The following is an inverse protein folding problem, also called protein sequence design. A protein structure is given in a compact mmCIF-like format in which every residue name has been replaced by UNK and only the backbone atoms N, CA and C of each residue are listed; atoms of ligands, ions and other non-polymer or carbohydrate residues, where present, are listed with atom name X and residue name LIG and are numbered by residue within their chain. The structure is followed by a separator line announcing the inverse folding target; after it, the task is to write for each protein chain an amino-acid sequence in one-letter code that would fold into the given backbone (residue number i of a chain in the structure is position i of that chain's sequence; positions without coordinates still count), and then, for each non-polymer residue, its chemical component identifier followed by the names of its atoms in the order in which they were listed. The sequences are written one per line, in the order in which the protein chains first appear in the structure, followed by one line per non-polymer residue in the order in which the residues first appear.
data_IF_197024039980
#
_entry.id   IF_197024039980
#
_cell.length_a   1.000
_cell.length_b   1.000
_cell.length_c   1.000
_cell.angle_alpha   90.00
_cell.angle_beta   90.00
_cell.angle_gamma   90.00
#
_symmetry.space_group_name_H-M   'P 1'
#
loop_
_entity.id
_entity.type
_entity.pdbx_description
1 polymer ?
#
# COMPACT_ATOMS: atom_id res chain seq x y z
N UNK A 1 2.14 -41.02 17.43
CA UNK A 1 2.34 -40.08 18.31
C UNK A 1 2.51 -40.12 19.57
N UNK A 2 3.68 -39.65 20.53
CA UNK A 2 3.87 -40.06 21.96
C UNK A 2 4.14 -38.52 22.42
N UNK A 3 2.96 -38.03 23.11
CA UNK A 3 3.49 -36.93 24.08
C UNK A 3 5.01 -36.56 24.61
N UNK A 4 5.18 -35.79 24.46
CA UNK A 4 7.18 -35.34 24.72
C UNK A 4 7.12 -34.23 25.62
N UNK A 5 7.42 -33.74 27.21
CA UNK A 5 7.03 -33.56 27.90
C UNK A 5 8.47 -32.32 28.21
N UNK A 6 8.39 -31.23 28.69
CA UNK A 6 10.04 -30.38 29.54
C UNK A 6 9.66 -30.81 30.56
N UNK A 7 11.17 -31.48 31.23
CA UNK A 7 10.48 -32.33 32.69
C UNK A 7 11.41 -31.50 33.80
N UNK A 8 11.76 -30.11 33.54
CA UNK A 8 12.57 -29.31 33.99
C UNK A 8 12.09 -27.90 34.70
N UNK A 9 11.57 -27.63 35.57
CA UNK A 9 11.29 -26.31 35.73
C UNK A 9 12.66 -25.36 36.15
N UNK A 10 13.28 -25.44 35.06
CA UNK A 10 14.53 -24.29 35.03
C UNK A 10 15.05 -23.86 33.81
N UNK A 11 15.27 -22.67 33.06
CA UNK A 11 16.26 -22.61 31.94
C UNK A 11 17.28 -23.66 31.53
N UNK A 12 16.86 -24.29 29.49
CA UNK A 12 17.62 -25.41 29.57
C UNK A 12 17.51 -25.29 27.60
N UNK A 13 18.58 -26.17 27.69
CA UNK A 13 19.19 -26.54 25.95
C UNK A 13 17.97 -27.83 25.42
N UNK A 14 16.93 -27.25 24.28
CA UNK A 14 16.74 -28.63 23.63
C UNK A 14 17.00 -29.85 23.92
N UNK A 15 18.53 -29.61 23.11
CA UNK A 15 19.24 -30.89 23.00
C UNK A 15 19.90 -31.69 23.96
N UNK A 16 19.58 -31.44 25.24
CA UNK A 16 19.58 -32.16 26.63
C UNK A 16 18.71 -33.13 26.61
N UNK A 17 19.13 -34.56 26.80
CA UNK A 17 17.89 -35.74 26.48
C UNK A 17 17.59 -35.85 27.71
N UNK A 18 17.61 -35.40 28.90
CA UNK A 18 18.07 -35.86 30.55
C UNK A 18 17.17 -34.56 30.73
N UNK A 19 16.69 -33.44 30.11
CA UNK A 19 15.72 -32.32 30.05
C UNK A 19 14.07 -32.47 29.73
N UNK A 20 13.99 -33.86 29.40
CA UNK A 20 12.86 -34.24 28.70
C UNK A 20 12.16 -35.75 29.21
N UNK A 21 10.87 -35.84 29.98
CA UNK A 21 10.10 -36.72 30.43
C UNK A 21 10.42 -38.51 30.05
N UNK A 22 10.50 -38.46 28.93
CA UNK A 22 11.21 -39.94 28.06
C UNK A 22 12.65 -40.18 28.26
N UNK A 23 13.61 -39.27 28.63
CA UNK A 23 15.06 -39.25 28.61
C UNK A 23 15.86 -38.89 27.12
N UNK A 24 15.14 -38.66 26.40
CA UNK A 24 15.34 -38.97 24.59
C UNK A 24 15.15 -37.38 24.68
N UNK A 25 15.47 -37.22 23.31
CA UNK A 25 15.33 -35.50 22.58
C UNK A 25 14.00 -36.38 21.88
N UNK A 26 12.96 -35.46 21.58
CA UNK A 26 12.04 -35.54 20.24
C UNK A 26 12.36 -35.97 19.14
N UNK A 27 11.80 -36.98 19.06
CA UNK A 27 11.02 -36.92 17.49
C UNK A 27 9.92 -36.16 16.48
N UNK A 28 10.08 -36.63 15.15
CA UNK A 28 9.19 -36.44 14.09
C UNK A 28 7.73 -36.85 13.95
N UNK A 29 7.68 -37.78 15.46
CA UNK A 29 6.13 -38.16 15.58
C UNK A 29 5.82 -38.02 16.97
N UNK A 30 6.67 -37.20 17.51
CA UNK A 30 6.09 -36.61 19.12
C UNK A 30 5.30 -35.22 19.08
N UNK A 31 4.46 -35.11 19.93
CA UNK A 31 3.88 -34.36 20.15
C UNK A 31 4.49 -33.12 21.20
N UNK A 32 4.78 -32.31 21.04
CA UNK A 32 6.14 -31.83 22.15
C UNK A 32 4.99 -30.58 23.08
N UNK A 33 5.22 -30.93 24.57
CA UNK A 33 5.32 -29.77 25.37
C UNK A 33 6.04 -29.00 26.39
N UNK A 34 5.71 -27.58 26.46
CA UNK A 34 6.86 -27.15 27.04
C UNK A 34 5.84 -25.90 28.21
N UNK A 35 5.72 -26.37 29.08
CA UNK A 35 4.67 -25.34 29.99
C UNK A 35 5.64 -26.05 31.46
N UNK A 36 6.55 -24.98 31.94
CA UNK A 36 7.07 -25.35 33.03
C UNK A 36 6.25 -24.18 34.35
N UNK A 37 6.72 -24.62 35.68
CA UNK A 37 5.62 -23.67 36.49
C UNK A 37 5.60 -22.15 37.15
N UNK A 38 7.20 -22.15 36.35
CA UNK A 38 7.60 -20.64 36.12
C UNK A 38 8.17 -20.51 34.93
N UNK A 39 8.19 -18.97 34.22
CA UNK A 39 8.28 -18.70 33.06
C UNK A 39 9.92 -18.75 33.01
N UNK A 40 10.61 -19.63 31.72
CA UNK A 40 11.71 -20.02 31.70
C UNK A 40 12.12 -20.27 30.37
N UNK A 41 13.39 -19.82 29.65
CA UNK A 41 14.14 -20.39 28.08
C UNK A 41 14.18 -21.53 28.12
N UNK A 42 13.56 -21.97 27.34
CA UNK A 42 14.51 -23.10 26.17
C UNK A 42 15.00 -23.13 24.93
N UNK A 43 16.00 -23.08 24.76
CA UNK A 43 17.32 -22.36 23.95
C UNK A 43 17.26 -23.89 22.90
N UNK A 44 16.89 -23.50 21.23
CA UNK A 44 17.04 -24.22 20.81
C UNK A 44 18.38 -23.82 19.98
N UNK A 45 19.61 -24.44 19.99
CA UNK A 45 20.95 -23.78 19.36
C UNK A 45 21.18 -24.46 18.75
N UNK A 46 21.12 -25.63 18.25
CA UNK A 46 21.53 -27.06 17.25
C UNK A 46 20.76 -28.42 17.32
N UNK A 47 21.77 -28.70 16.23
CA UNK A 47 20.68 -29.69 15.80
C UNK A 47 19.89 -29.69 14.97
N UNK A 48 19.15 -30.86 13.94
CA UNK A 48 18.41 -30.91 13.22
C UNK A 48 17.41 -31.42 13.74
N UNK A 49 16.21 -31.06 14.16
CA UNK A 49 15.70 -31.54 15.13
C UNK A 49 13.82 -31.30 14.22
N UNK A 50 13.21 -32.41 13.86
CA UNK A 50 11.78 -32.60 13.31
C UNK A 50 11.08 -33.01 14.74
N UNK A 51 9.28 -32.47 14.83
CA UNK A 51 8.23 -32.76 15.40
C UNK A 51 7.17 -32.44 14.88
N UNK A 52 5.56 -33.66 15.60
CA UNK A 52 4.94 -33.62 14.78
C UNK A 52 4.05 -32.21 15.20
N UNK A 53 4.21 -31.92 16.36
CA UNK A 53 2.82 -30.83 17.11
C UNK A 53 4.04 -29.70 18.37
N UNK A 54 4.11 -28.92 18.46
CA UNK A 54 5.05 -27.84 19.58
C UNK A 54 3.79 -26.84 20.13
N UNK A 55 3.63 -27.42 21.84
CA UNK A 55 3.25 -26.30 22.29
C UNK A 55 3.93 -26.04 23.40
N UNK A 56 4.28 -24.13 23.64
CA UNK A 56 4.97 -23.54 24.82
C UNK A 56 3.98 -22.87 25.11
N UNK A 57 3.99 -23.15 26.61
CA UNK A 57 2.80 -22.64 27.53
C UNK A 57 3.59 -20.94 27.39
N UNK A 58 3.79 -20.39 28.98
CA UNK A 58 4.32 -19.25 29.35
C UNK A 58 5.84 -19.28 29.62
N UNK A 59 6.04 -20.25 29.12
CA UNK A 59 7.63 -20.20 28.63
C UNK A 59 8.40 -19.63 27.21
N UNK A 60 9.61 -18.80 27.48
CA UNK A 60 9.95 -18.65 26.30
C UNK A 60 10.50 -19.30 25.53
N UNK A 61 10.56 -19.37 24.22
CA UNK A 61 11.24 -20.38 22.97
C UNK A 61 11.89 -19.39 22.42
N UNK A 62 13.33 -20.29 22.75
CA UNK A 62 14.79 -19.48 21.72
C UNK A 62 14.97 -20.11 20.91
N UNK A 63 15.13 -19.54 19.33
CA UNK A 63 15.79 -20.58 18.21
C UNK A 63 17.01 -19.64 18.12
N UNK A 64 18.05 -19.81 18.62
CA UNK A 64 19.72 -19.35 18.47
C UNK A 64 20.54 -20.20 17.25
N UNK A 65 20.20 -21.53 17.33
CA UNK A 65 20.67 -21.79 15.99
C UNK A 65 20.00 -23.41 15.38
N UNK A 66 20.51 -24.03 15.01
CA UNK A 66 20.12 -25.52 14.24
C UNK A 66 19.08 -25.16 13.63
N UNK A 67 18.41 -26.56 13.11
CA UNK A 67 17.25 -26.43 12.60
C UNK A 67 15.82 -27.06 13.37
N UNK A 68 14.61 -26.49 13.39
CA UNK A 68 13.57 -27.19 14.32
C UNK A 68 12.49 -26.88 12.90
N UNK A 69 11.53 -28.45 12.18
CA UNK A 69 10.85 -28.35 11.73
C UNK A 69 9.74 -28.71 12.69
N UNK A 70 8.67 -28.07 12.59
CA UNK A 70 7.54 -28.07 13.05
C UNK A 70 6.18 -28.55 12.62
N UNK A 71 5.86 -30.06 12.04
CA UNK A 71 5.23 -30.54 10.85
C UNK A 71 3.69 -30.41 10.77
N UNK A 72 3.00 -29.87 12.42
CA UNK A 72 1.55 -29.99 12.07
C UNK A 72 1.50 -28.38 12.88
N UNK A 73 0.31 -28.18 13.87
CA UNK A 73 0.35 -27.19 14.51
C UNK A 73 1.37 -26.32 15.37
N UNK A 74 1.49 -25.40 16.22
CA UNK A 74 2.90 -24.77 17.24
C UNK A 74 2.09 -23.58 17.67
N UNK A 75 2.08 -23.96 18.70
CA UNK A 75 1.47 -22.51 19.71
C UNK A 75 3.01 -21.99 20.46
N UNK A 76 2.97 -20.78 20.69
CA UNK A 76 3.78 -20.03 21.45
C UNK A 76 2.99 -18.58 22.13
N UNK A 77 2.67 -19.40 23.72
CA UNK A 77 1.50 -19.12 24.00
C UNK A 77 2.28 -17.07 24.85
N UNK A 78 3.57 -17.21 25.02
CA UNK A 78 4.18 -16.31 25.82
C UNK A 78 5.17 -15.81 24.65
N UNK A 79 6.53 -15.42 24.72
CA UNK A 79 7.92 -15.11 24.05
C UNK A 79 8.30 -16.37 22.80
N UNK A 80 8.35 -16.15 21.56
CA UNK A 80 9.02 -16.65 20.51
C UNK A 80 10.30 -15.63 20.37
N UNK A 81 11.29 -15.73 20.24
CA UNK A 81 12.86 -15.16 19.77
C UNK A 81 13.42 -16.26 18.90
N UNK A 82 13.29 -15.90 17.50
CA UNK A 82 14.74 -16.24 16.37
C UNK A 82 15.54 -14.94 16.59
N UNK A 83 16.89 -15.79 16.64
CA UNK A 83 18.17 -15.05 16.70
C UNK A 83 19.15 -16.35 16.42
N UNK A 84 19.13 -17.06 15.26
CA UNK A 84 19.55 -17.92 14.41
C UNK A 84 18.95 -18.93 14.14
N UNK A 85 19.59 -20.12 13.10
CA UNK A 85 19.13 -20.87 12.59
C UNK A 85 17.62 -20.92 11.82
N UNK A 86 17.14 -21.87 11.49
CA UNK A 86 16.21 -22.01 10.62
C UNK A 86 14.89 -22.77 11.66
N UNK A 87 13.81 -21.44 11.89
CA UNK A 87 12.04 -22.64 12.51
C UNK A 87 11.75 -22.66 11.11
N UNK A 88 10.80 -23.86 11.06
CA UNK A 88 9.75 -24.23 9.66
C UNK A 88 8.79 -24.50 10.48
N UNK A 89 7.91 -24.32 10.10
CA UNK A 89 6.28 -24.39 10.23
C UNK A 89 5.48 -24.95 9.32
N UNK A 90 5.44 -25.76 9.50
CA UNK A 90 4.27 -26.58 8.45
C UNK A 90 2.96 -26.51 8.16
N UNK A 91 2.68 -26.30 9.33
CA UNK A 91 0.88 -26.49 10.18
C UNK A 91 0.78 -24.97 10.54
N UNK A 92 -0.20 -24.42 10.99
CA UNK A 92 -0.90 -23.39 11.80
C UNK A 92 -0.22 -22.98 13.00
N UNK A 93 0.72 -22.03 12.86
CA UNK A 93 1.53 -21.27 14.20
C UNK A 93 1.00 -20.14 14.89
N UNK A 94 0.92 -20.00 16.32
CA UNK A 94 -0.02 -19.23 17.09
C UNK A 94 1.48 -18.23 17.85
N UNK A 95 1.31 -16.78 18.31
CA UNK A 95 2.31 -16.59 19.07
C UNK A 95 1.54 -15.52 20.02
N UNK A 96 1.96 -15.09 21.16
CA UNK A 96 1.98 -13.93 21.55
C UNK A 96 2.43 -13.12 21.55
N UNK A 97 3.74 -12.96 21.90
CA UNK A 97 4.88 -12.20 21.52
C UNK A 97 6.02 -12.92 20.45
N UNK A 98 6.64 -11.79 19.49
CA UNK A 98 7.40 -12.56 18.73
C UNK A 98 8.91 -11.43 18.19
N UNK A 99 9.71 -12.18 18.49
CA UNK A 99 11.28 -11.24 18.24
C UNK A 99 12.13 -11.81 17.16
N UNK A 100 12.12 -12.08 15.75
CA UNK A 100 13.09 -12.11 15.05
C UNK A 100 14.15 -10.85 14.53
N UNK A 101 15.40 -11.48 15.02
CA UNK A 101 16.93 -10.18 14.71
C UNK A 101 17.89 -11.06 14.29
N UNK A 102 17.51 -12.62 13.54
CA UNK A 102 18.45 -13.13 12.71
C UNK A 102 17.58 -14.40 12.60
N UNK A 103 18.07 -15.62 12.03
CA UNK A 103 17.77 -16.56 11.82
C UNK A 103 16.63 -16.81 10.49
N UNK A 104 16.09 -17.50 10.05
CA UNK A 104 14.75 -18.07 8.94
C UNK A 104 13.56 -18.71 10.11
N UNK A 105 12.53 -17.84 9.30
CA UNK A 105 11.18 -18.12 9.84
C UNK A 105 10.84 -18.80 8.65
N UNK A 106 10.27 -20.03 8.16
CA UNK A 106 10.21 -20.50 7.00
C UNK A 106 8.70 -21.53 7.26
N UNK A 107 8.53 -22.18 5.93
CA UNK A 107 7.29 -23.49 5.93
C UNK A 107 5.74 -23.28 5.49
N UNK A 108 5.42 -24.37 4.77
CA UNK A 108 3.99 -24.09 4.30
C UNK A 108 2.59 -23.74 4.91
N UNK A 109 2.81 -23.44 6.36
CA UNK A 109 2.17 -23.04 7.36
C UNK A 109 1.52 -21.60 7.25
N UNK A 110 0.78 -21.04 8.36
CA UNK A 110 0.71 -19.47 9.00
C UNK A 110 1.55 -19.15 10.29
N UNK A 111 1.91 -18.06 10.14
CA UNK A 111 2.00 -17.16 11.75
C UNK A 111 0.86 -16.56 11.88
N UNK A 112 0.12 -16.55 12.91
CA UNK A 112 -0.08 -16.02 13.61
C UNK A 112 -0.12 -15.24 15.05
N UNK A 113 0.18 -13.68 14.60
CA UNK A 113 0.22 -12.51 15.65
C UNK A 113 -0.88 -12.63 16.78
N UNK A 114 -0.89 -13.06 17.60
CA UNK A 114 -1.99 -12.74 18.42
C UNK A 114 -1.98 -11.25 19.25
N UNK A 115 -2.91 -10.97 20.10
CA UNK A 115 -2.25 -9.74 20.72
C UNK A 115 -1.47 -9.18 21.67
N UNK A 116 -0.46 -8.32 21.33
CA UNK A 116 0.88 -8.51 21.67
C UNK A 116 1.87 -7.16 20.99
N UNK A 117 3.03 -7.05 21.29
CA UNK A 117 4.04 -6.59 20.69
C UNK A 117 5.21 -7.74 20.06
N UNK A 118 5.50 -7.45 18.41
CA UNK A 118 6.17 -8.63 16.88
C UNK A 118 7.07 -7.28 16.94
N UNK A 119 8.10 -7.55 16.66
CA UNK A 119 9.09 -7.14 15.93
C UNK A 119 10.19 -8.19 14.96
N UNK A 120 10.27 -6.99 13.87
CA UNK A 120 11.51 -8.20 13.19
C UNK A 120 12.79 -6.87 13.05
N UNK A 121 13.77 -7.38 13.66
CA UNK A 121 14.55 -6.67 12.91
C UNK A 121 15.99 -7.35 12.53
N UNK A 122 16.83 -6.44 11.99
CA UNK A 122 18.19 -6.42 11.87
C UNK A 122 18.36 -7.47 11.47
N UNK A 123 18.77 -8.55 10.21
CA UNK A 123 18.89 -10.25 9.57
C UNK A 123 17.92 -11.05 9.84
N UNK A 124 16.39 -10.73 10.26
CA UNK A 124 15.24 -11.45 10.22
C UNK A 124 14.67 -12.00 8.40
N UNK A 125 14.57 -12.97 8.35
CA UNK A 125 14.26 -13.74 6.97
C UNK A 125 12.74 -14.10 7.38
N UNK A 126 12.04 -14.01 6.41
CA UNK A 126 10.44 -14.51 6.87
C UNK A 126 10.14 -15.31 5.56
N UNK A 127 9.88 -15.91 5.04
CA UNK A 127 9.67 -17.56 3.82
C UNK A 127 8.65 -18.37 4.14
N UNK A 128 7.95 -17.95 4.97
CA UNK A 128 6.61 -18.73 5.24
C UNK A 128 5.54 -18.43 4.67
N UNK A 129 4.55 -19.14 4.22
CA UNK A 129 3.43 -19.10 3.16
C UNK A 129 2.38 -17.79 3.91
N UNK A 130 2.21 -17.99 5.26
CA UNK A 130 1.13 -17.32 5.46
C UNK A 130 1.68 -16.22 6.73
N UNK A 131 1.63 -15.32 6.84
CA UNK A 131 1.81 -14.13 7.92
C UNK A 131 0.32 -12.98 8.48
N UNK A 132 -0.23 -13.04 9.41
CA UNK A 132 -1.47 -13.05 9.84
C UNK A 132 -1.58 -12.09 11.08
N UNK A 133 -1.89 -11.07 11.31
CA UNK A 133 -2.21 -10.25 12.47
C UNK A 133 -3.71 -10.37 12.68
N UNK A 134 -3.65 -11.24 14.07
CA UNK A 134 -5.00 -10.82 14.91
C UNK A 134 -5.42 -9.08 15.46
N UNK A 135 -6.35 -9.24 15.73
CA UNK A 135 -6.80 -7.41 16.16
C UNK A 135 -6.15 -7.43 17.36
N UNK A 136 -5.34 -6.30 17.48
CA UNK A 136 -4.78 -5.98 18.91
C UNK A 136 -3.26 -6.38 19.15
N UNK A 137 -2.88 -6.92 17.60
CA UNK A 137 -1.40 -7.54 16.98
C UNK A 137 -0.85 -6.27 16.72
N UNK A 138 0.47 -5.74 17.35
CA UNK A 138 1.36 -4.33 16.78
C UNK A 138 2.46 -4.85 16.28
N UNK A 139 2.80 -5.37 15.43
CA UNK A 139 3.79 -5.48 14.80
C UNK A 139 4.95 -4.41 14.58
N UNK A 140 6.12 -4.24 14.75
CA UNK A 140 7.24 -3.25 14.25
C UNK A 140 8.43 -4.01 13.53
N UNK A 141 8.42 -3.14 11.99
CA UNK A 141 9.40 -3.02 11.30
C UNK A 141 10.42 -2.61 10.98
N UNK A 142 11.92 -3.45 11.88
CA UNK A 142 12.97 -2.32 12.35
C UNK A 142 14.28 -2.88 10.97
N UNK A 143 13.94 -2.92 9.88
CA UNK A 143 14.60 -3.48 8.55
C UNK A 143 13.66 -3.52 7.28
N UNK A 144 14.65 -3.86 6.80
CA UNK A 144 13.93 -4.09 4.79
C UNK A 144 13.56 -5.54 5.14
N UNK A 145 12.20 -5.70 5.07
CA UNK A 145 11.43 -7.27 4.92
C UNK A 145 10.95 -6.87 4.18
N UNK A 146 11.18 -8.55 3.59
CA UNK A 146 10.40 -9.03 2.11
C UNK A 146 9.46 -9.83 2.10
N UNK A 147 8.38 -9.86 2.54
CA UNK A 147 7.19 -11.16 2.46
C UNK A 147 6.25 -11.37 1.29
N UNK A 148 7.06 -13.12 0.40
CA UNK A 148 6.32 -13.24 -0.49
C UNK A 148 4.87 -14.14 -0.48
N UNK A 149 4.40 -14.65 0.78
CA UNK A 149 3.02 -14.89 1.09
C UNK A 149 1.94 -14.26 1.30
N UNK A 150 1.04 -15.13 1.73
CA UNK A 150 -0.12 -14.34 1.99
C UNK A 150 -0.11 -13.90 3.18
N UNK A 151 -0.15 -12.34 2.96
CA UNK A 151 -0.57 -11.09 4.15
C UNK A 151 -1.54 -10.81 4.67
N UNK A 152 -1.84 -11.45 6.05
CA UNK A 152 -3.18 -10.97 6.45
C UNK A 152 -3.25 -9.98 7.75
N UNK A 153 -3.67 -8.80 7.48
CA UNK A 153 -3.77 -7.73 8.68
C UNK A 153 -5.32 -7.03 9.20
N UNK A 154 -5.50 -8.20 10.35
CA UNK A 154 -7.21 -7.30 10.95
C UNK A 154 -7.21 -6.64 11.32
N UNK A 155 -8.47 -5.94 11.56
CA UNK A 155 -8.67 -4.55 11.74
C UNK A 155 -8.54 -4.36 13.24
N UNK A 156 -8.11 -3.51 13.88
CA UNK A 156 -7.53 -3.03 14.92
C UNK A 156 -6.17 -3.75 15.72
N UNK A 157 -5.71 -4.30 14.35
CA UNK A 157 -4.21 -4.54 14.24
C UNK A 157 -3.17 -3.39 13.93
N UNK A 158 -1.76 -3.26 13.95
CA UNK A 158 -0.86 -2.22 13.89
C UNK A 158 0.52 -2.23 13.11
N UNK A 159 0.98 -2.47 12.36
CA UNK A 159 2.42 -2.21 11.39
C UNK A 159 2.90 -0.82 11.80
N UNK A 160 4.16 -0.75 12.45
CA UNK A 160 4.82 0.15 12.13
C UNK A 160 6.29 0.09 11.66
N UNK A 161 6.61 0.96 10.36
CA UNK A 161 8.05 0.75 10.15
C UNK A 161 8.95 1.61 10.24
N UNK A 162 9.74 1.19 10.65
CA UNK A 162 11.03 2.10 11.25
C UNK A 162 11.61 3.31 10.00
N UNK A 163 12.49 3.78 10.73
CA UNK A 163 12.59 5.13 9.36
C UNK A 163 13.62 4.74 8.79
N UNK A 164 14.08 4.68 7.67
CA UNK A 164 14.33 3.85 6.71
C UNK A 164 14.75 2.34 6.44
N UNK A 165 13.55 2.02 7.17
CA UNK A 165 13.65 0.56 6.78
C UNK A 165 11.87 0.61 5.83
N UNK A 166 12.00 -1.03 5.63
CA UNK A 166 11.32 -0.80 4.49
C UNK A 166 9.97 -2.26 4.88
N UNK A 167 8.78 -2.80 4.47
CA UNK A 167 7.84 -3.77 4.48
C UNK A 167 7.73 -4.04 3.00
N UNK A 168 8.60 -4.84 2.45
CA UNK A 168 7.82 -5.07 0.89
C UNK A 168 7.27 -6.41 0.91
N UNK A 169 5.82 -6.22 0.03
CA UNK A 169 5.28 -7.11 -0.05
C UNK A 169 5.12 -7.47 -1.44
N UNK A 170 5.37 -8.68 -1.93
CA UNK A 170 5.58 -9.28 -2.90
C UNK A 170 4.17 -10.79 -3.43
N UNK A 171 3.70 -11.12 -3.01
CA UNK A 171 2.63 -11.98 -2.84
C UNK A 171 1.48 -11.02 -2.35
N UNK A 172 0.38 -12.00 -2.28
CA UNK A 172 -0.79 -11.46 -1.84
C UNK A 172 -1.38 -10.74 -0.48
N UNK A 173 -1.81 -9.71 0.16
CA UNK A 173 -1.83 -8.70 1.21
C UNK A 173 -3.32 -8.32 1.33
N UNK A 174 -4.12 -8.63 2.81
CA UNK A 174 -5.60 -7.86 2.91
C UNK A 174 -4.87 -6.82 4.07
N UNK A 175 -5.02 -5.58 3.66
CA UNK A 175 -4.18 -4.81 4.97
C UNK A 175 -6.07 -3.81 5.54
N UNK A 176 -6.30 -4.30 6.65
CA UNK A 176 -7.64 -3.52 7.03
C UNK A 176 -7.04 -2.84 8.82
N UNK A 177 -6.22 -2.87 9.05
CA UNK A 177 -5.56 -2.40 10.13
C UNK A 177 -4.97 -1.09 9.51
N UNK A 178 -4.24 -0.35 11.14
CA UNK A 178 -2.97 0.62 10.74
C UNK A 178 -1.72 0.61 10.18
N UNK A 179 -1.51 0.89 8.91
CA UNK A 179 -0.24 0.72 9.03
C UNK A 179 0.63 2.32 8.92
N UNK A 180 1.82 2.42 9.96
CA UNK A 180 2.63 3.73 10.62
C UNK A 180 3.72 3.63 10.08
N UNK A 181 4.29 5.04 10.36
CA UNK A 181 5.94 4.98 10.73
C UNK A 181 6.77 5.69 9.62
N UNK A 182 7.94 6.31 10.13
CA UNK A 182 8.77 6.91 9.06
C UNK A 182 9.25 6.06 7.73
N UNK A 183 9.10 4.75 8.02
CA UNK A 183 9.49 3.97 7.14
C UNK A 183 8.85 4.03 5.36
N UNK A 184 9.00 2.92 4.90
CA UNK A 184 8.51 2.90 3.50
C UNK A 184 7.33 1.36 3.52
N UNK A 185 6.28 1.61 3.09
CA UNK A 185 5.25 0.17 2.72
C UNK A 185 5.63 0.23 1.07
N UNK A 186 5.75 -1.13 0.82
CA UNK A 186 6.24 -1.14 -0.96
C UNK A 186 4.91 -2.47 -1.12
N UNK A 187 4.14 -2.44 -1.94
CA UNK A 187 3.48 -2.91 -2.97
C UNK A 187 4.26 -3.57 -4.17
N UNK A 188 5.36 -4.91 -4.44
CA UNK A 188 5.97 -4.64 -5.03
C UNK A 188 6.24 -6.42 -5.86
N UNK A 189 4.69 -6.25 -5.96
CA UNK A 189 3.33 -7.84 -6.59
C UNK A 189 2.79 -7.99 -6.31
N UNK A 190 1.76 -9.05 -6.73
CA UNK A 190 0.74 -10.01 -5.69
C UNK A 190 -0.61 -8.48 -6.36
N UNK A 191 -1.42 -8.95 -5.45
CA UNK A 191 -3.14 -8.85 -5.89
C UNK A 191 -3.28 -7.88 -3.88
N UNK A 192 -2.85 -6.81 -3.94
CA UNK A 192 -3.13 -6.14 -2.48
C UNK A 192 -4.76 -5.60 -2.48
N UNK A 193 -5.43 -5.75 -1.24
CA UNK A 193 -6.74 -5.26 -0.95
C UNK A 193 -6.04 -4.28 0.26
N UNK A 194 -6.85 -3.05 0.73
CA UNK A 194 -6.54 -2.09 1.17
C UNK A 194 -7.98 -2.07 1.73
N UNK A 195 -8.71 -2.86 2.83
CA UNK A 195 -9.61 -2.32 2.84
C UNK A 195 -10.38 -1.48 4.33
N UNK A 196 -11.95 -1.44 3.83
CA UNK A 196 -12.23 -0.78 4.86
C UNK A 196 -11.79 -0.55 6.70
N UNK A 197 -11.53 1.07 7.02
CA UNK A 197 -10.88 0.89 8.19
C UNK A 197 -9.13 0.87 8.57
N UNK A 198 -8.43 0.07 7.20
CA UNK A 198 -7.08 0.74 6.93
C UNK A 198 -6.72 1.82 6.92
N UNK A 199 -5.46 1.92 7.66
CA UNK A 199 -5.08 3.27 7.98
C UNK A 199 -3.44 3.60 7.68
N UNK A 200 -3.19 4.62 6.63
CA UNK A 200 -1.84 4.49 6.33
C UNK A 200 -0.96 5.73 6.87
N UNK A 201 0.14 5.94 7.57
CA UNK A 201 0.49 7.06 7.96
C UNK A 201 2.10 7.01 7.74
N UNK A 202 2.53 5.78 6.82
CA UNK A 202 3.90 5.78 6.36
C UNK A 202 4.05 7.08 5.58
N UNK A 203 5.33 7.43 5.87
CA UNK A 203 6.36 8.33 5.07
C UNK A 203 6.12 8.33 3.81
N UNK A 204 6.02 6.99 3.05
CA UNK A 204 6.27 6.36 1.75
C UNK A 204 5.23 5.30 1.92
N UNK A 205 4.20 4.99 0.70
CA UNK A 205 3.61 4.14 0.36
C UNK A 205 3.94 3.61 -1.44
N UNK A 206 4.38 2.98 -2.07
CA UNK A 206 5.17 2.84 -3.14
C UNK A 206 4.25 1.27 -3.80
N UNK A 207 3.83 1.55 -5.35
CA UNK A 207 3.29 0.56 -5.70
C UNK A 207 4.21 0.33 -6.82
N UNK A 208 5.02 -1.10 -7.41
CA UNK A 208 6.06 -1.51 -8.63
C UNK A 208 5.70 -2.47 -8.44
N UNK A 209 6.42 -3.33 -9.76
CA UNK A 209 6.59 -4.40 -10.32
C UNK A 209 5.42 -4.89 -10.76
N UNK A 210 4.73 -4.19 -11.44
CA UNK A 210 3.53 -4.55 -11.77
C UNK A 210 2.16 -5.17 -10.70
N UNK A 211 2.45 -4.73 -9.17
CA UNK A 211 1.36 -4.60 -8.22
C UNK A 211 0.28 -4.33 -8.75
N UNK A 212 -1.02 -5.08 -8.33
CA UNK A 212 -2.44 -4.32 -8.05
C UNK A 212 -2.78 -4.78 -7.23
N UNK A 213 -3.31 -3.38 -6.84
CA UNK A 213 -3.82 -2.21 -5.72
C UNK A 213 -5.40 -2.42 -5.87
N UNK A 214 -6.19 -2.71 -4.68
CA UNK A 214 -7.28 -2.42 -4.89
C UNK A 214 -7.91 -1.37 -3.58
N UNK A 215 -8.26 -0.52 -3.48
CA UNK A 215 -9.01 0.28 -2.40
C UNK A 215 -10.30 -0.04 -1.89
N UNK A 216 -10.72 -0.43 -0.81
CA UNK A 216 -11.94 -1.16 -0.49
C UNK A 216 -13.11 -0.07 0.39
N UNK A 217 -12.02 0.90 0.27
CA UNK A 217 -12.59 1.94 1.97
C UNK A 217 -11.87 3.46 1.17
N UNK A 218 -12.65 4.50 1.39
CA UNK A 218 -12.03 5.60 1.45
C UNK A 218 -10.42 5.77 2.47
N UNK A 219 -9.41 6.18 2.05
CA UNK A 219 -8.04 6.62 2.03
C UNK A 219 -7.23 7.64 2.17
N UNK A 220 -7.38 8.75 3.05
CA UNK A 220 -6.35 9.83 3.01
C UNK A 220 -5.42 10.10 3.63
N UNK A 221 -4.32 10.59 2.60
CA UNK A 221 -2.95 9.69 2.69
C UNK A 221 -1.73 10.75 2.83
N UNK A 222 -1.24 11.59 3.37
CA UNK A 222 -0.26 12.73 3.60
C UNK A 222 1.05 11.84 3.47
N UNK A 223 1.56 10.95 3.21
CA UNK A 223 2.93 10.41 3.33
C UNK A 223 2.92 10.65 1.34
N UNK A 224 4.68 10.26 0.74
CA UNK A 224 4.67 10.14 -0.16
C UNK A 224 4.15 9.09 -0.92
N UNK A 225 3.10 9.46 -1.74
CA UNK A 225 2.76 8.15 -3.07
C UNK A 225 3.57 8.02 -4.39
N UNK A 226 4.06 6.60 -4.98
CA UNK A 226 4.63 6.46 -5.77
C UNK A 226 4.42 5.34 -6.39
N UNK A 227 3.90 5.02 -7.56
CA UNK A 227 2.96 4.23 -8.43
C UNK A 227 3.84 4.66 -9.65
N UNK A 228 4.85 2.91 -9.82
CA UNK A 228 5.23 2.80 -10.88
C UNK A 228 5.17 2.16 -11.78
N UNK A 229 5.44 2.47 -13.32
CA UNK A 229 4.37 2.25 -14.32
C UNK A 229 4.73 0.87 -14.79
N UNK A 230 3.11 0.45 -15.06
CA UNK A 230 2.85 -1.28 -15.01
C UNK A 230 2.20 -1.34 -13.91
N UNK A 231 2.17 -0.83 -12.57
CA UNK A 231 1.26 -1.17 -11.62
C UNK A 231 -0.19 -0.61 -11.88
N UNK A 232 -0.88 -0.95 -10.98
CA UNK A 232 -2.53 -0.84 -11.38
C UNK A 232 -3.08 -0.70 -9.83
N UNK A 233 -3.58 0.58 -9.66
CA UNK A 233 -4.64 1.28 -8.41
C UNK A 233 -6.11 1.05 -8.64
N UNK A 234 -7.08 -0.16 -8.15
CA UNK A 234 -8.42 0.42 -7.69
C UNK A 234 -9.03 1.23 -7.00
N UNK A 235 -9.52 2.03 -7.19
CA UNK A 235 -10.62 2.90 -6.21
C UNK A 235 -12.36 2.50 -6.03
N UNK A 236 -12.52 1.28 -5.47
CA UNK A 236 -14.12 0.74 -5.58
C UNK A 236 -15.37 1.53 -5.47
N UNK A 237 -16.63 1.01 -5.71
CA UNK A 237 -17.14 2.31 -6.06
C UNK A 237 -17.81 2.99 -4.24
N UNK A 238 -18.04 3.86 -4.46
CA UNK A 238 -18.04 4.78 -3.71
C UNK A 238 -16.63 5.54 -2.63
N UNK A 239 -15.85 4.65 -3.08
CA UNK A 239 -14.39 4.86 -2.00
C UNK A 239 -13.88 6.23 -2.93
N UNK A 240 -12.87 6.80 -1.91
CA UNK A 240 -11.81 8.27 -2.51
C UNK A 240 -10.45 7.78 -2.10
N UNK A 241 -9.17 7.52 -3.19
CA UNK A 241 -7.85 8.18 -2.35
C UNK A 241 -8.08 9.49 -2.84
N UNK A 242 -7.61 10.26 -1.18
CA UNK A 242 -7.35 11.35 -1.04
C UNK A 242 -5.86 11.43 -0.81
N UNK A 243 -5.20 12.20 -1.56
CA UNK A 243 -3.50 12.06 -1.59
C UNK A 243 -3.29 13.49 -1.24
N UNK A 244 -3.08 14.05 0.18
CA UNK A 244 -2.41 15.35 0.94
C UNK A 244 -0.54 15.94 0.88
N UNK A 245 -0.46 14.62 0.70
CA UNK A 245 1.46 14.85 0.34
C UNK A 245 1.59 14.52 -1.08
N UNK A 246 3.02 14.47 -1.21
CA UNK A 246 3.33 14.24 -2.59
C UNK A 246 3.13 12.88 -3.54
N UNK A 247 2.73 13.41 -4.92
CA UNK A 247 2.63 11.91 -5.42
C UNK A 247 3.40 11.88 -6.58
N UNK A 248 3.88 10.93 -7.29
CA UNK A 248 4.36 10.64 -8.61
C UNK A 248 3.56 9.68 -8.73
N UNK A 249 2.79 9.52 -10.12
CA UNK A 249 1.92 8.28 -10.80
C UNK A 249 2.47 8.02 -12.27
N UNK A 250 2.89 6.75 -12.14
CA UNK A 250 3.32 6.32 -13.75
C UNK A 250 2.44 5.30 -14.04
N UNK A 251 1.56 4.57 -13.17
CA UNK A 251 0.29 3.35 -13.41
C UNK A 251 -0.84 3.91 -13.59
N UNK A 252 -1.87 2.76 -13.64
CA UNK A 252 -2.95 2.80 -14.20
C UNK A 252 -3.68 3.48 -12.62
N UNK A 253 -4.39 4.66 -12.76
CA UNK A 253 -5.56 4.25 -11.18
C UNK A 253 -6.90 4.39 -12.28
N UNK A 254 -7.98 3.69 -11.76
CA UNK A 254 -9.22 2.92 -12.17
C UNK A 254 -10.19 2.75 -11.63
N UNK A 255 -11.26 2.56 -11.78
CA UNK A 255 -12.50 2.37 -10.92
C UNK A 255 -13.63 3.25 -11.14
N UNK A 256 -14.73 2.96 -10.17
CA UNK A 256 -15.69 3.35 -10.22
C UNK A 256 -15.27 4.67 -8.88
N UNK A 257 -14.22 4.42 -8.45
CA UNK A 257 -14.56 5.40 -7.04
C UNK A 257 -13.82 7.15 -7.56
N UNK A 258 -13.48 7.87 -6.56
CA UNK A 258 -12.40 9.09 -7.08
C UNK A 258 -11.20 8.99 -6.66
N UNK A 259 -10.77 9.74 -7.42
CA UNK A 259 -9.07 10.01 -7.15
C UNK A 259 -9.22 11.52 -6.37
N UNK A 260 -8.69 11.86 -5.85
CA UNK A 260 -8.79 13.58 -5.21
C UNK A 260 -7.06 13.40 -4.59
N UNK A 261 -6.31 14.72 -5.36
CA UNK A 261 -5.14 15.18 -5.40
C UNK A 261 -5.73 16.37 -4.22
N UNK A 262 -5.30 16.66 -3.10
CA UNK A 262 -5.62 18.02 -1.93
C UNK A 262 -4.42 18.21 -1.34
N UNK A 263 -3.51 18.60 -2.00
CA UNK A 263 -2.00 19.26 -1.33
C UNK A 263 -0.90 18.92 -2.33
N UNK A 264 0.18 19.18 -1.91
CA UNK A 264 1.07 18.73 -2.26
C UNK A 264 1.53 18.85 -4.07
N UNK A 265 2.81 18.19 -4.48
CA UNK A 265 2.87 18.00 -5.75
C UNK A 265 2.83 16.77 -6.47
N UNK A 266 2.17 16.76 -7.45
CA UNK A 266 1.54 15.35 -7.94
C UNK A 266 2.13 15.51 -9.63
N UNK A 267 2.57 14.54 -9.61
CA UNK A 267 3.35 13.99 -11.11
C UNK A 267 3.10 12.84 -11.52
N UNK A 268 1.90 13.13 -12.46
CA UNK A 268 1.78 11.87 -13.67
C UNK A 268 2.78 11.79 -14.75
N UNK A 269 3.87 11.05 -14.83
CA UNK A 269 4.69 10.44 -15.18
C UNK A 269 4.06 9.66 -16.40
N UNK A 270 5.41 9.11 -17.57
CA UNK A 270 5.13 8.06 -18.39
C UNK A 270 4.40 6.72 -17.93
N UNK A 271 3.40 6.69 -18.51
CA UNK A 271 2.74 5.10 -18.14
C UNK A 271 1.54 5.78 -17.53
N UNK A 272 1.76 6.56 -16.67
CA UNK A 272 0.25 7.03 -16.11
C UNK A 272 -1.16 7.16 -16.39
N UNK A 273 -2.23 6.27 -16.29
CA UNK A 273 -3.87 6.35 -16.98
C UNK A 273 -4.54 6.07 -16.11
N UNK A 274 -5.43 7.41 -16.51
CA UNK A 274 -6.86 7.23 -15.38
C UNK A 274 -7.66 6.58 -16.00
N UNK A 275 -8.80 6.03 -15.47
CA UNK A 275 -10.24 4.96 -15.75
C UNK A 275 -10.71 5.32 -14.49
N UNK A 276 -10.78 6.36 -13.29
CA UNK A 276 -11.75 6.53 -11.76
C UNK A 276 -13.00 7.05 -12.62
N UNK A 277 -13.63 6.90 -12.51
CA UNK A 277 -14.87 8.00 -12.44
C UNK A 277 -15.00 9.76 -12.00
N UNK A 278 -14.06 9.78 -10.63
CA UNK A 278 -13.60 11.14 -10.47
C UNK A 278 -12.44 11.11 -10.70
N UNK A 279 -12.03 12.42 -11.07
CA UNK A 279 -10.74 13.05 -10.71
C UNK A 279 -10.73 14.04 -10.19
N UNK A 280 -10.32 14.75 -8.96
CA UNK A 280 -10.56 16.00 -8.34
C UNK A 280 -9.17 16.61 -7.43
N UNK A 281 -9.14 18.03 -8.23
CA UNK A 281 -7.88 19.05 -7.75
C UNK A 281 -8.53 19.51 -6.66
N UNK A 282 -7.95 20.19 -5.54
CA UNK A 282 -8.12 20.75 -4.22
C UNK A 282 -7.25 21.14 -3.59
N UNK A 283 -7.65 22.15 -2.75
CA UNK A 283 -6.78 22.04 -1.56
C UNK A 283 -4.88 22.80 -1.85
N UNK A 284 -5.30 23.81 -2.96
CA UNK A 284 -3.48 24.05 -3.55
C UNK A 284 -3.33 23.07 -4.16
N UNK A 285 -3.20 21.66 -4.19
CA UNK A 285 -2.75 20.86 -5.25
C UNK A 285 -1.85 21.33 -6.25
N UNK A 286 -0.87 20.76 -6.69
CA UNK A 286 0.05 21.01 -7.34
C UNK A 286 -0.17 20.46 -8.96
N UNK A 287 -0.36 19.58 -9.69
CA UNK A 287 -0.54 18.79 -10.41
C UNK A 287 0.52 19.24 -11.81
N UNK A 288 1.82 18.22 -12.27
CA UNK A 288 2.29 17.99 -13.44
C UNK A 288 1.72 17.17 -14.25
N UNK A 289 1.65 17.20 -15.48
CA UNK A 289 1.26 16.55 -16.66
C UNK A 289 2.25 15.93 -17.28
N UNK A 290 3.28 15.14 -17.41
CA UNK A 290 4.16 14.36 -18.18
C UNK A 290 4.06 13.42 -18.88
N UNK A 291 2.64 12.87 -19.49
CA UNK A 291 2.16 12.02 -20.06
C UNK A 291 1.41 12.40 -20.59
N UNK A 292 0.71 11.76 -21.92
CA UNK A 292 -0.37 11.97 -22.75
C UNK A 292 -1.61 11.27 -22.15
N UNK A 293 -2.96 12.00 -21.79
CA UNK A 293 -3.84 11.73 -20.95
C UNK A 293 -5.02 11.50 -21.83
N UNK A 294 -5.92 10.58 -21.71
CA UNK A 294 -6.79 10.31 -22.26
C UNK A 294 -8.13 10.23 -21.29
N UNK A 295 -8.96 10.88 -20.62
CA UNK A 295 -10.01 10.89 -19.34
C UNK A 295 -11.06 11.28 -19.86
N UNK A 296 -11.92 10.42 -19.49
CA UNK A 296 -13.22 10.30 -19.77
C UNK A 296 -14.24 10.41 -18.72
N UNK A 297 -13.68 10.27 -17.12
CA UNK A 297 -14.57 10.07 -15.89
C UNK A 297 -14.97 11.78 -15.48
N UNK A 298 -15.37 12.06 -14.51
CA UNK A 298 -15.69 13.61 -14.48
C UNK A 298 -14.62 14.19 -13.69
N UNK A 299 -13.94 15.20 -14.46
CA UNK A 299 -12.54 15.99 -13.71
C UNK A 299 -13.16 17.15 -13.07
N UNK A 300 -12.91 17.60 -11.85
CA UNK A 300 -12.97 18.64 -10.84
C UNK A 300 -11.84 19.59 -10.49
N UNK A 301 -11.44 20.53 -11.12
CA UNK A 301 -10.08 21.61 -10.62
C UNK A 301 -10.97 22.70 -10.01
N UNK A 302 -10.66 22.35 -8.40
CA UNK A 302 -11.46 23.32 -7.30
C UNK A 302 -10.27 24.97 -7.88
N UNK A 303 -11.07 25.94 -6.99
CA UNK A 303 -10.06 27.24 -7.06
C UNK A 303 -8.47 27.25 -6.06
N UNK A 304 -8.03 27.61 -6.64
CA UNK A 304 -6.51 28.23 -5.70
C UNK A 304 -5.84 26.55 -6.27
N UNK A 305 -5.92 25.98 -7.05
CA UNK A 305 -5.06 24.53 -7.43
C UNK A 305 -4.65 24.77 -8.89
N UNK A 306 -3.59 23.96 -9.15
CA UNK A 306 -2.60 24.08 -10.55
C UNK A 306 -2.75 23.11 -11.25
N UNK A 307 -2.72 22.62 -12.67
CA UNK A 307 -2.27 21.85 -13.48
C UNK A 307 -1.60 22.18 -14.46
N UNK A 308 -0.32 21.65 -14.50
CA UNK A 308 1.27 22.16 -15.96
C UNK A 308 1.08 21.27 -16.72
N UNK A 309 0.48 21.24 -17.86
CA UNK A 309 0.72 20.91 -19.18
C UNK A 309 2.57 20.65 -19.43
N UNK A 310 3.20 18.97 -19.69
CA UNK A 310 4.46 19.74 -19.89
C UNK A 310 4.64 19.62 -21.45
N UNK A 311 5.61 19.81 -21.66
CA UNK A 311 6.31 19.66 -23.05
C UNK A 311 5.70 18.70 -23.95
N UNK A 312 5.42 19.19 -25.20
CA UNK A 312 5.24 17.24 -25.51
C UNK A 312 3.83 16.63 -25.27
N UNK A 313 3.40 16.96 -24.47
CA UNK A 313 2.24 15.92 -23.46
C UNK A 313 1.23 17.10 -23.63
N UNK A 314 0.15 16.16 -23.69
CA UNK A 314 -1.50 15.93 -23.72
C UNK A 314 -2.40 15.84 -22.97
N UNK A 315 -3.70 16.94 -22.54
CA UNK A 315 -4.89 16.14 -21.93
C UNK A 315 -5.50 16.28 -22.73
N UNK A 316 -6.34 14.88 -22.91
CA UNK A 316 -7.39 14.97 -23.79
C UNK A 316 -8.57 14.48 -22.60
N UNK A 317 -9.89 15.33 -22.39
CA UNK A 317 -11.33 15.25 -21.80
C UNK A 317 -11.91 14.91 -22.77
N UNK A 318 -13.03 13.75 -22.05
CA UNK A 318 -13.80 13.57 -22.97
C UNK A 318 -15.01 13.40 -21.72
N UNK A 319 -15.16 13.76 -20.91
CA UNK A 319 -15.95 13.98 -20.20
C UNK A 319 -16.80 15.20 -19.83
N UNK A 320 -17.89 15.17 -18.14
CA UNK A 320 -18.25 16.48 -17.86
C UNK A 320 -17.33 16.83 -16.60
N UNK A 321 -17.24 18.31 -16.72
CA UNK A 321 -15.59 18.67 -16.17
C UNK A 321 -15.61 20.41 -16.02
N UNK A 322 -14.86 20.68 -14.48
CA UNK A 322 -15.40 21.78 -13.73
C UNK A 322 -14.00 22.55 -13.88
N UNK A 323 -13.98 23.66 -14.10
CA UNK A 323 -12.13 24.46 -13.76
C UNK A 323 -12.42 25.76 -12.80
N UNK A 324 -11.85 25.56 -11.72
CA UNK A 324 -11.77 26.85 -11.45
C UNK A 324 -10.14 27.18 -10.42
N UNK A 325 -9.78 26.46 -11.16
CA UNK A 325 -8.35 26.81 -11.03
C UNK A 325 -6.88 27.07 -11.86
N UNK A 326 -5.86 27.03 -11.93
CA UNK A 326 -5.31 27.51 -13.20
C UNK A 326 -4.95 25.87 -13.88
N UNK A 327 -4.78 26.39 -15.28
CA UNK A 327 -4.17 25.46 -16.29
C UNK A 327 -3.04 26.22 -16.82
N UNK A 328 -1.94 25.77 -16.93
CA UNK A 328 -0.96 26.36 -17.48
C UNK A 328 0.19 25.38 -18.26
N UNK A 329 1.10 25.90 -18.91
CA UNK A 329 2.20 25.20 -19.76
C UNK A 329 2.06 24.57 -21.30
N UNK A 330 3.49 24.70 -21.58
CA UNK A 330 3.28 24.30 -23.11
C UNK A 330 2.76 23.52 -23.78
N UNK A 331 1.96 21.96 -22.87
CA UNK A 331 1.45 21.04 -23.70
C UNK A 331 0.37 21.72 -23.78
N UNK A 332 -0.98 20.55 -24.79
CA UNK A 332 -1.68 20.68 -25.32
C UNK A 332 -2.87 20.34 -24.49
N UNK A 333 -4.32 20.85 -24.55
CA UNK A 333 -5.45 20.78 -24.02
C UNK A 333 -6.79 20.44 -24.88
N UNK A 334 -7.24 19.33 -24.57
CA UNK A 334 -8.37 18.99 -26.21
C UNK A 334 -9.21 18.37 -25.25
N UNK A 335 -10.23 19.07 -25.44
CA UNK A 335 -11.61 19.15 -25.05
C UNK A 335 -12.78 18.50 -26.55
N UNK A 336 -13.06 17.23 -26.25
CA UNK A 336 -13.23 15.94 -27.15
C UNK A 336 -14.79 15.26 -27.14
N UNK A 337 -15.57 15.53 -26.94
CA UNK A 337 -16.82 15.40 -26.83
C UNK A 337 -17.09 16.10 -25.33
N UNK A 338 -18.42 15.86 -24.63
CA UNK A 338 -18.64 16.50 -23.14
C UNK A 338 -19.51 17.83 -22.91
N UNK A 339 -19.06 18.29 -21.88
CA UNK A 339 -19.66 19.55 -21.09
C UNK A 339 -18.42 19.92 -20.16
N UNK A 340 -18.35 21.16 -20.46
CA UNK A 340 -16.87 21.72 -19.90
C UNK A 340 -17.31 22.80 -19.16
N UNK A 341 -17.07 23.33 -18.15
CA UNK A 341 -17.18 24.78 -17.14
C UNK A 341 -16.17 25.27 -16.43
N UNK A 342 -15.97 26.76 -17.02
CA UNK A 342 -14.87 27.49 -16.26
C UNK A 342 -15.75 28.46 -15.22
N UNK A 343 -15.07 28.27 -14.20
CA UNK A 343 -15.77 28.62 -13.16
C UNK A 343 -15.17 29.86 -12.22
N UNK A 344 -15.54 30.97 -11.57
CA UNK A 344 -14.66 31.67 -10.62
C UNK A 344 -13.37 31.19 -10.39
N UNK A 345 -12.29 32.01 -10.71
CA UNK A 345 -10.78 31.41 -10.22
C UNK A 345 -9.78 30.63 -11.31
N UNK A 346 -10.60 29.88 -12.37
CA UNK A 346 -9.84 29.66 -13.64
C UNK A 346 -9.20 30.30 -14.95
N UNK A 347 -8.27 29.90 -14.72
CA UNK A 347 -7.29 30.67 -15.49
C UNK A 347 -6.65 29.68 -17.07
N UNK A 348 -5.83 29.68 -18.19
CA UNK A 348 -5.71 29.22 -19.37
C UNK A 348 -4.41 29.94 -19.83
N UNK A 349 -3.38 28.94 -19.02
CA UNK A 349 -2.12 29.73 -19.89
C UNK A 349 -1.11 28.34 -20.57
N UNK A 350 -1.79 27.70 -21.66
CA UNK A 350 -1.82 26.88 -22.74
C UNK A 350 -0.79 27.50 -23.70
N UNK A 351 0.13 26.24 -24.76
CA UNK A 351 0.30 26.66 -25.76
C UNK A 351 -0.52 26.58 -26.79
N UNK A 352 -1.29 25.44 -26.62
CA UNK A 352 -2.66 25.60 -27.45
C UNK A 352 -3.35 24.95 -27.12
N UNK A 353 -4.86 25.35 -26.55
CA UNK A 353 -6.13 24.27 -26.71
C UNK A 353 -7.31 24.21 -28.04
N UNK A 354 -7.88 22.81 -27.95
CA UNK A 354 -8.69 22.77 -28.72
C UNK A 354 -10.38 22.22 -28.75
N UNK A 355 -11.54 22.53 -29.28
CA UNK A 355 -12.90 21.53 -28.93
C UNK A 355 -13.50 21.09 -30.08
N UNK A 356 -13.51 20.14 -29.88
CA UNK A 356 -14.47 18.86 -30.79
C UNK A 356 -15.62 18.05 -30.74
N UNK A 357 -16.58 18.39 -31.20
CA UNK A 357 -17.91 18.37 -30.33
C UNK A 357 -18.26 18.46 -29.23
N UNK A 358 -18.09 19.31 -28.83
CA UNK A 358 -17.80 19.85 -27.25
C UNK A 358 -18.83 20.77 -26.95
N UNK A 359 -19.86 20.72 -25.92
CA UNK A 359 -20.02 22.19 -25.36
C UNK A 359 -19.03 22.57 -24.13
N UNK A 360 -18.81 24.29 -24.37
CA UNK A 360 -18.05 24.95 -22.77
C UNK A 360 -18.68 25.86 -22.90
N UNK A 361 -18.83 26.07 -21.44
CA UNK A 361 -19.24 27.26 -21.08
C UNK A 361 -18.48 27.84 -20.07
N UNK A 362 -18.34 29.79 -20.00
CA UNK A 362 -17.51 30.17 -19.09
C UNK A 362 -18.41 31.40 -18.38
N UNK A 363 -18.37 31.28 -16.97
CA UNK A 363 -18.85 31.54 -15.76
C UNK A 363 -18.19 32.69 -15.21
N UNK A 364 -17.17 33.30 -15.86
CA UNK A 364 -16.33 34.46 -15.07
C UNK A 364 -15.29 35.00 -16.91
N UNK A 365 -14.87 36.24 -16.50
CA UNK A 365 -13.63 36.13 -16.96
C UNK A 365 -12.48 35.40 -17.20
N UNK A 366 -12.86 35.06 -18.61
CA UNK A 366 -11.60 33.86 -18.87
C UNK A 366 -10.02 34.71 -19.55
N UNK A 367 -9.08 34.70 -19.05
CA UNK A 367 -8.00 34.62 -19.93
C UNK A 367 -7.16 33.46 -20.47
N UNK A 368 -6.85 33.36 -21.52
CA UNK A 368 -6.04 32.56 -22.27
C UNK A 368 -4.96 32.93 -23.11
N UNK A 369 -3.65 31.85 -22.72
CA UNK A 369 -2.52 32.03 -23.98
C UNK A 369 -2.87 30.85 -24.66
N UNK A 370 -1.74 31.43 -26.03
CA UNK A 370 -1.96 30.23 -26.95
C UNK A 370 -3.16 30.14 -27.95
N UNK A 371 -2.48 29.08 -28.52
CA UNK A 371 -3.59 29.04 -30.08
C UNK A 371 -4.77 28.17 -29.79
N UNK A 372 -6.17 28.77 -30.21
CA UNK A 372 -7.37 28.52 -30.56
C UNK A 372 -8.00 27.43 -31.38
N UNK A 373 -8.11 26.33 -31.50
CA UNK A 373 -8.67 25.47 -32.53
C UNK A 373 -10.49 24.82 -32.63
N UNK A 374 -11.65 25.18 -33.30
CA UNK A 374 -12.41 24.97 -32.62
C UNK A 374 -13.48 24.17 -33.81
N UNK A 375 -13.61 23.05 -33.76
CA UNK A 375 -14.74 22.29 -34.77
C UNK A 375 -15.82 23.00 -34.96
N UNK A 376 -16.68 23.07 -36.33
CA UNK A 376 -18.17 23.29 -36.66
C UNK A 376 -18.97 23.08 -35.74
N UNK A 377 -19.04 21.78 -34.90
CA UNK A 377 -19.90 21.02 -33.93
C UNK A 377 -19.57 21.15 -32.52
N UNK A 378 -18.91 22.01 -32.59
CA UNK A 378 -18.10 22.92 -30.86
C UNK A 378 -19.71 24.00 -30.52
N UNK A 379 -20.03 23.82 -29.34
CA UNK A 379 -20.70 24.96 -28.65
C UNK A 379 -19.94 25.94 -27.76
N UNK A 380 -19.68 26.89 -27.73
CA UNK A 380 -18.46 27.84 -26.57
C UNK A 380 -19.92 29.14 -26.70
N UNK A 381 -20.24 28.94 -24.85
CA UNK A 381 -20.69 30.19 -24.08
C UNK A 381 -19.79 30.85 -23.41
N UNK A 382 -20.59 32.27 -23.15
CA UNK A 382 -20.48 33.13 -22.33
C UNK A 382 -21.49 33.59 -21.09
N UNK A 383 -21.01 34.47 -19.84
CA UNK A 383 -21.63 34.28 -19.25
C UNK A 383 -21.90 35.92 -19.14
N UNK A 384 -23.38 36.38 -19.71
CA UNK A 384 -23.79 37.81 -19.83
C UNK A 384 -22.44 38.85 -18.88
N UNK A 385 -22.29 39.60 -19.48
CA UNK A 385 -21.17 40.27 -18.94
C UNK A 385 -19.55 39.72 -18.11
N UNK A 386 -19.41 38.64 -18.93
CA UNK A 386 -18.32 38.39 -18.67
C UNK A 386 -17.35 37.87 -19.90
N UNK A 387 -16.12 38.40 -20.18
CA UNK A 387 -15.46 38.48 -21.27
C UNK A 387 -13.91 37.42 -21.54
N UNK A 388 -13.79 37.37 -22.50
CA UNK A 388 -12.95 36.45 -23.05
C UNK A 388 -11.58 36.78 -23.76
N UNK A 389 -10.30 36.55 -23.47
CA UNK A 389 -9.39 37.62 -23.28
C UNK A 389 -8.30 36.79 -23.87
N UNK A 390 -7.91 36.57 -25.28
CA UNK A 390 -8.11 37.55 -26.06
C UNK A 390 -9.74 37.30 -26.67
N UNK A 391 -10.47 38.06 -27.62
CA UNK A 391 -11.46 36.88 -28.58
C UNK A 391 -11.63 35.94 -29.50
N UNK A 392 -11.82 34.51 -29.19
CA UNK A 392 -11.63 33.50 -30.11
C UNK A 392 -11.46 34.20 -31.99
N UNK A 393 -10.66 34.21 -32.43
CA UNK A 393 -10.71 33.95 -33.58
C UNK A 393 -10.64 32.00 -34.15
N UNK A 394 -12.04 32.24 -34.70
CA UNK A 394 -12.60 31.22 -35.16
C UNK A 394 -11.66 30.62 -36.15
N UNK A 395 -10.64 30.09 -35.92
CA UNK A 395 -9.97 28.39 -36.85
C UNK A 395 -11.00 27.96 -37.40
N UNK A 396 -12.03 28.01 -38.28
CA UNK A 396 -12.78 27.26 -39.16
C UNK A 396 -11.36 25.87 -39.39
N UNK A 397 -11.48 24.30 -38.58
CA UNK A 397 -10.88 23.16 -39.21
C UNK A 397 -12.37 22.52 -40.26
#
# INVERSE_FOLDING_TARGET
MTTVTWNVDANGDWASAADWDLGRLPAAGDDVVVDTADPHTINHRTGADTVSTLTVGDDHFLVSGGSLTIASAASFAHLLTVSGGTLELDGAASVGRFNQGAGTVSGAGTLTFGAGMQAFNGGAILTIAGWSLSSGAATSVNEILSFGGVFSQNAGSSVTIAAADKLRLTGAATLAGAVAGAGTLTFAGGTQAVESGADFTVANWVLSNAAAATLNGSLTYAGAFIQAAGSTLTIAAGDKLRLTGAAALAGTVSGPGTLTFAGGTQDLNGGANFTVANWVLSNGAATTLNTNLTYAGGFIQAAGTSLTLAAAHGLTLTGADTFAGAISGTGRLIFDGGFYTFNPGATLDVSAWSIHGSTVQVNENLTYAGAVSMSRDAVFSITQGDTLLPPIRKVLL
#
